data_IF_049442173475
#
_entry.id   IF_049442173475
#
_cell.length_a   1.000
_cell.length_b   1.000
_cell.length_c   1.000
_cell.angle_alpha   90.00
_cell.angle_beta   90.00
_cell.angle_gamma   90.00
#
_symmetry.space_group_name_H-M   'P 1'
#
loop_
_entity.id
_entity.type
_entity.pdbx_description
1 polymer ?
#
# COMPACT_ATOMS: atom_id res chain seq x y z
N UNK A 1 3.33 25.53 1.69
CA UNK A 1 4.46 24.51 1.66
C UNK A 1 4.25 23.16 0.78
N UNK A 2 4.39 22.93 -0.44
CA UNK A 2 4.62 22.03 -1.74
C UNK A 2 4.84 20.78 -1.72
N UNK A 3 4.09 19.89 -2.11
CA UNK A 3 4.81 18.12 -1.89
C UNK A 3 5.06 18.45 -3.60
N UNK A 4 5.34 19.17 -3.94
CA UNK A 4 5.94 19.09 -5.87
C UNK A 4 7.14 19.35 -5.40
N UNK A 5 8.14 18.74 -5.58
CA UNK A 5 9.46 18.65 -6.22
C UNK A 5 9.40 18.00 -7.59
N UNK A 6 9.81 18.84 -8.74
CA UNK A 6 9.58 18.32 -10.22
C UNK A 6 10.55 17.04 -10.04
N UNK A 7 9.73 16.00 -10.58
CA UNK A 7 9.89 14.51 -10.95
C UNK A 7 10.65 14.31 -11.94
N UNK A 8 12.02 13.73 -11.94
CA UNK A 8 12.96 13.76 -12.81
C UNK A 8 14.52 13.35 -12.56
N UNK A 9 14.96 12.97 -13.17
CA UNK A 9 16.35 12.37 -12.93
C UNK A 9 17.45 13.69 -12.70
N UNK A 10 18.11 13.37 -11.47
CA UNK A 10 18.89 14.80 -10.93
C UNK A 10 18.35 15.47 -9.44
N UNK A 11 17.04 15.28 -9.29
CA UNK A 11 16.42 16.25 -8.23
C UNK A 11 16.08 15.02 -7.30
N UNK A 12 16.63 15.94 -5.58
CA UNK A 12 16.41 15.28 -4.45
C UNK A 12 14.99 14.95 -4.09
N UNK A 13 14.95 13.33 -4.39
CA UNK A 13 13.67 13.04 -3.89
C UNK A 13 13.51 13.08 -2.43
N UNK A 14 12.41 13.30 -1.75
CA UNK A 14 12.39 13.17 -0.28
C UNK A 14 11.83 11.57 -0.42
N UNK A 15 12.67 10.60 0.22
CA UNK A 15 12.32 9.00 -0.24
C UNK A 15 11.47 8.98 1.20
N UNK A 16 9.91 8.74 1.34
CA UNK A 16 9.58 8.87 2.50
C UNK A 16 9.37 7.11 2.85
N UNK A 17 9.29 6.60 3.97
CA UNK A 17 9.47 5.34 4.85
C UNK A 17 8.22 5.42 5.58
N UNK A 18 7.82 3.61 5.81
CA UNK A 18 6.73 3.61 6.87
C UNK A 18 6.42 4.03 8.24
N UNK A 19 7.74 4.78 8.51
CA UNK A 19 7.85 4.89 10.10
C UNK A 19 7.71 7.16 10.24
N UNK A 20 7.53 7.39 8.68
CA UNK A 20 7.03 8.56 8.92
C UNK A 20 5.24 8.67 9.03
N UNK A 21 5.03 7.64 8.54
CA UNK A 21 3.37 7.65 8.82
C UNK A 21 3.33 7.18 9.93
N UNK A 22 3.75 6.07 10.76
CA UNK A 22 3.69 6.22 12.33
C UNK A 22 4.27 7.44 12.97
N UNK A 23 5.35 8.19 12.87
CA UNK A 23 5.00 9.23 13.42
C UNK A 23 4.17 10.44 13.35
N UNK A 24 3.60 10.48 12.20
CA UNK A 24 2.12 11.06 12.05
C UNK A 24 0.95 10.80 12.33
N UNK A 25 0.77 9.30 12.77
CA UNK A 25 -0.37 8.76 13.55
C UNK A 25 0.36 8.89 14.50
N UNK A 26 1.09 8.89 15.47
CA UNK A 26 1.66 8.79 17.21
C UNK A 26 0.95 10.34 17.46
N UNK A 27 1.53 11.51 16.63
CA UNK A 27 1.37 12.84 16.61
C UNK A 27 -0.57 13.25 17.13
N UNK A 28 -0.92 12.62 15.95
CA UNK A 28 -2.19 12.91 15.27
C UNK A 28 -3.03 12.06 16.97
N UNK A 29 -3.12 10.95 17.32
CA UNK A 29 -3.40 10.20 18.38
C UNK A 29 -3.04 11.33 19.72
N UNK A 30 -1.86 11.98 19.94
CA UNK A 30 -1.46 12.46 20.27
C UNK A 30 -2.43 13.67 20.81
N UNK A 31 -2.35 14.64 19.54
CA UNK A 31 -3.53 15.49 19.71
C UNK A 31 -5.07 15.31 20.53
N UNK A 32 -5.27 14.23 19.54
CA UNK A 32 -6.53 13.84 20.10
C UNK A 32 -7.15 13.36 21.79
N UNK A 33 -6.22 12.84 21.89
CA UNK A 33 -6.05 12.58 23.40
C UNK A 33 -5.93 14.13 24.40
N UNK A 34 -5.21 15.31 23.86
CA UNK A 34 -5.39 16.26 24.43
C UNK A 34 -6.66 16.91 24.11
N UNK A 35 -7.25 17.19 22.76
CA UNK A 35 -8.57 17.56 22.58
C UNK A 35 -9.35 17.01 23.66
N UNK A 36 -9.40 15.51 23.69
CA UNK A 36 -10.54 14.78 24.64
C UNK A 36 -10.19 15.35 26.00
N UNK A 37 -9.00 15.67 26.62
CA UNK A 37 -9.07 16.28 28.14
C UNK A 37 -9.07 17.71 28.28
N UNK A 38 -9.05 18.18 27.36
CA UNK A 38 -9.59 19.48 26.74
C UNK A 38 -11.09 20.28 27.09
N UNK A 39 -11.92 19.25 26.36
CA UNK A 39 -13.31 19.18 26.02
C UNK A 39 -13.91 18.34 27.66
N UNK A 40 -13.38 17.70 28.23
CA UNK A 40 -13.74 16.94 29.16
C UNK A 40 -13.53 18.05 30.62
N UNK A 41 -13.02 18.34 30.37
CA UNK A 41 -12.11 19.89 31.58
C UNK A 41 -12.85 21.22 31.32
N UNK A 42 -13.60 21.38 30.37
CA UNK A 42 -14.50 22.43 30.07
C UNK A 42 -15.65 21.98 30.44
N UNK A 43 -16.12 20.83 30.20
CA UNK A 43 -17.18 20.85 31.37
C UNK A 43 -16.89 20.42 32.40
N UNK A 44 -16.08 20.23 33.16
CA UNK A 44 -16.26 20.10 34.58
C UNK A 44 -16.53 21.65 35.22
N UNK A 45 -15.53 22.51 34.35
CA UNK A 45 -15.55 23.97 34.61
C UNK A 45 -16.90 24.10 34.64
N UNK A 46 -17.15 24.42 33.32
CA UNK A 46 -18.73 24.65 33.69
C UNK A 46 -19.76 24.17 34.20
N UNK A 47 -19.61 22.88 34.99
CA UNK A 47 -20.53 22.58 35.89
C UNK A 47 -20.28 23.01 37.19
N UNK A 48 -18.88 23.84 37.72
CA UNK A 48 -18.33 24.09 38.81
C UNK A 48 -18.75 25.93 39.00
N UNK A 49 -18.88 26.02 37.43
CA UNK A 49 -18.98 27.88 37.21
C UNK A 49 -20.99 28.01 37.72
N UNK A 50 -21.62 26.72 36.91
CA UNK A 50 -23.40 26.41 37.72
C UNK A 50 -23.45 26.24 39.16
N UNK A 51 -22.67 25.23 39.17
CA UNK A 51 -22.90 24.83 41.18
C UNK A 51 -23.17 26.12 41.79
N UNK A 52 -21.71 27.43 41.80
CA UNK A 52 -21.77 28.14 42.36
C UNK A 52 -22.47 29.26 42.10
N UNK A 53 -22.55 29.30 41.11
CA UNK A 53 -24.12 30.37 40.52
C UNK A 53 -25.53 29.67 40.95
N UNK A 54 -26.06 28.90 41.02
CA UNK A 54 -26.95 28.32 42.59
C UNK A 54 -27.05 28.25 43.37
N UNK A 55 -25.80 28.25 43.77
CA UNK A 55 -25.65 28.45 45.26
C UNK A 55 -25.85 29.45 46.27
N UNK A 56 -25.57 30.84 45.24
CA UNK A 56 -26.31 31.76 45.63
C UNK A 56 -27.76 32.20 44.96
N UNK A 57 -28.55 31.63 44.61
CA UNK A 57 -29.75 31.62 43.60
C UNK A 57 -30.79 30.93 45.12
N UNK A 58 -29.94 29.99 45.97
CA UNK A 58 -30.77 29.50 47.35
C UNK A 58 -30.91 30.24 48.29
N UNK A 59 -32.23 30.38 49.08
CA UNK A 59 -33.03 31.24 49.59
C UNK A 59 -32.55 30.44 51.42
N UNK A 60 -31.98 29.64 50.73
CA UNK A 60 -31.04 28.86 52.47
C UNK A 60 -29.83 28.91 53.06
N UNK A 61 -29.44 30.08 51.07
CA UNK A 61 -27.87 30.46 51.88
C UNK A 61 -27.99 31.66 52.57
N UNK A 62 -26.97 31.50 54.01
CA UNK A 62 -26.86 33.01 54.48
C UNK A 62 -26.70 34.58 54.04
N UNK A 63 -27.77 35.16 54.60
CA UNK A 63 -27.77 36.67 53.76
C UNK A 63 -26.08 37.18 54.21
N UNK A 64 -25.77 36.88 55.45
CA UNK A 64 -24.05 37.18 55.48
C UNK A 64 -23.49 37.24 54.57
N UNK A 65 -23.00 35.72 54.23
CA UNK A 65 -22.25 35.15 53.69
C UNK A 65 -22.82 35.71 52.32
N UNK A 66 -23.48 36.49 51.94
CA UNK A 66 -24.13 36.20 50.37
C UNK A 66 -23.51 38.07 50.20
N UNK A 67 -24.11 38.82 51.01
CA UNK A 67 -23.89 40.36 50.96
C UNK A 67 -22.40 41.10 50.77
N UNK A 68 -21.34 39.56 51.83
CA UNK A 68 -19.56 39.94 51.70
C UNK A 68 -18.60 39.23 50.83
N UNK A 69 -19.41 38.28 49.83
CA UNK A 69 -18.62 37.47 49.17
C UNK A 69 -19.12 37.86 47.40
N UNK A 70 -20.24 38.35 47.55
CA UNK A 70 -21.17 38.51 45.87
C UNK A 70 -20.31 38.86 44.85
N UNK A 71 -19.33 39.93 45.24
CA UNK A 71 -18.54 40.48 44.15
C UNK A 71 -17.13 39.44 44.12
N UNK A 72 -16.73 38.82 45.25
CA UNK A 72 -15.29 37.72 44.72
C UNK A 72 -15.98 36.63 43.99
N UNK A 73 -17.05 35.94 43.83
CA UNK A 73 -18.19 35.33 43.74
C UNK A 73 -18.46 35.50 41.85
N UNK A 74 -18.53 36.88 41.56
CA UNK A 74 -19.04 37.36 40.44
C UNK A 74 -17.49 37.25 39.75
N UNK A 75 -15.91 37.51 40.48
CA UNK A 75 -15.16 37.59 40.32
C UNK A 75 -14.72 35.93 39.61
N UNK A 76 -14.75 35.10 40.45
CA UNK A 76 -14.44 33.94 40.26
C UNK A 76 -15.41 32.89 39.43
N UNK A 77 -16.74 33.59 39.00
CA UNK A 77 -17.63 33.29 38.10
C UNK A 77 -16.86 33.82 36.52
N UNK A 78 -16.42 34.97 36.41
CA UNK A 78 -16.01 35.74 35.29
C UNK A 78 -14.48 34.97 35.23
N UNK A 79 -13.92 34.61 35.61
CA UNK A 79 -12.35 33.93 35.71
C UNK A 79 -12.64 32.60 34.99
N UNK A 80 -13.72 31.91 35.50
CA UNK A 80 -13.96 30.55 35.02
C UNK A 80 -14.61 30.34 33.57
N UNK A 81 -15.21 31.72 33.64
CA UNK A 81 -16.11 31.95 32.14
C UNK A 81 -14.67 32.40 31.52
N UNK A 82 -14.16 33.41 31.15
CA UNK A 82 -12.80 33.87 30.46
C UNK A 82 -11.43 32.06 30.24
N UNK A 83 -11.54 31.41 31.42
CA UNK A 83 -10.86 29.77 31.34
C UNK A 83 -11.04 29.00 30.16
N UNK A 84 -12.51 28.87 30.63
CA UNK A 84 -13.27 27.99 29.30
C UNK A 84 -13.59 28.49 27.97
N UNK A 85 -13.83 30.14 27.76
CA UNK A 85 -13.19 30.37 26.62
C UNK A 85 -11.89 30.05 26.02
N UNK A 86 -10.83 29.95 26.57
CA UNK A 86 -9.26 29.53 26.06
C UNK A 86 -9.10 28.80 25.79
N UNK A 87 -10.08 27.71 27.00
CA UNK A 87 -10.24 26.07 26.29
C UNK A 87 -10.71 26.05 24.97
N UNK A 88 -12.19 26.60 24.97
CA UNK A 88 -12.82 26.22 23.67
C UNK A 88 -11.28 26.80 22.28
N UNK A 89 -10.84 28.16 22.39
CA UNK A 89 -9.82 28.63 21.40
C UNK A 89 -8.89 27.27 21.41
N UNK A 90 -8.00 26.65 22.74
CA UNK A 90 -6.88 25.50 21.87
C UNK A 90 -7.69 24.53 21.68
N UNK A 91 -8.92 24.34 22.01
CA UNK A 91 -9.65 23.09 21.69
C UNK A 91 -10.02 23.18 20.07
N UNK A 92 -10.62 24.47 19.62
CA UNK A 92 -10.02 24.36 17.85
C UNK A 92 -9.15 24.44 17.48
N UNK A 93 -8.01 25.33 18.00
CA UNK A 93 -6.51 25.28 17.60
C UNK A 93 -5.66 23.61 17.08
N UNK A 94 -6.28 22.91 18.15
CA UNK A 94 -6.04 21.42 18.47
C UNK A 94 -6.78 20.75 17.29
N UNK A 95 -8.24 20.94 17.02
CA UNK A 95 -8.62 20.18 15.93
C UNK A 95 -8.61 20.88 14.53
N UNK A 96 -7.74 22.15 14.62
CA UNK A 96 -7.31 22.32 12.95
C UNK A 96 -6.03 21.54 12.53
N UNK A 97 -4.96 21.65 13.78
CA UNK A 97 -3.96 20.22 13.77
C UNK A 97 -3.86 19.59 13.39
N UNK A 98 -4.83 18.85 13.85
CA UNK A 98 -5.75 17.30 13.83
C UNK A 98 -5.98 17.41 12.05
N UNK A 99 -6.60 17.94 11.78
CA UNK A 99 -7.20 18.34 10.06
C UNK A 99 -5.45 17.68 9.26
N UNK A 100 -4.91 19.33 9.37
CA UNK A 100 -3.73 19.22 8.67
C UNK A 100 -2.82 18.20 8.98
N UNK A 101 -2.21 17.59 10.11
CA UNK A 101 -2.05 16.03 10.20
C UNK A 101 -2.21 15.21 9.36
N UNK A 102 -3.52 14.87 9.91
CA UNK A 102 -4.23 13.92 8.66
C UNK A 102 -4.38 14.10 6.84
N UNK A 103 -4.61 15.34 7.00
CA UNK A 103 -4.24 15.53 5.26
C UNK A 103 -2.65 14.90 4.62
N UNK A 104 -1.71 15.49 5.74
CA UNK A 104 0.17 15.09 5.51
C UNK A 104 -0.17 14.24 5.35
N UNK A 105 -0.87 12.91 6.11
CA UNK A 105 -0.41 11.43 6.36
C UNK A 105 -1.10 10.89 5.16
N UNK A 106 -1.90 11.64 4.52
CA UNK A 106 -2.65 11.22 3.30
C UNK A 106 -1.75 11.21 1.96
N UNK A 107 -0.77 12.76 2.39
CA UNK A 107 -0.56 12.90 1.02
C UNK A 107 0.91 12.58 0.97
N UNK A 108 1.41 11.49 2.14
CA UNK A 108 2.17 10.69 2.47
C UNK A 108 2.28 9.70 2.26
N UNK A 109 0.93 8.77 2.23
CA UNK A 109 0.78 7.96 1.92
C UNK A 109 0.44 7.88 0.65
N UNK A 110 0.01 8.37 -0.32
CA UNK A 110 -0.34 9.25 -1.56
C UNK A 110 1.28 8.98 -2.27
N UNK A 111 2.42 9.96 -1.48
CA UNK A 111 3.65 9.45 -2.53
C UNK A 111 4.44 8.05 -2.04
N UNK A 112 3.78 7.32 -1.54
CA UNK A 112 4.44 6.28 -1.49
C UNK A 112 4.07 5.23 -2.23
N UNK A 113 3.11 5.15 -2.35
CA UNK A 113 2.34 4.23 -3.31
C UNK A 113 2.92 5.05 -4.77
N UNK A 114 2.51 6.25 -5.08
CA UNK A 114 3.25 6.24 -6.40
C UNK A 114 5.20 5.98 -6.22
N UNK A 115 5.52 5.95 -5.44
CA UNK A 115 7.04 5.55 -5.73
C UNK A 115 7.00 3.76 -6.22
N UNK A 116 5.65 3.28 -4.76
CA UNK A 116 5.95 1.80 -5.39
C UNK A 116 6.12 1.09 -6.72
N UNK A 117 4.75 2.36 -7.09
CA UNK A 117 4.07 2.15 -8.69
C UNK A 117 5.62 2.48 -9.70
N UNK A 118 6.00 3.48 -9.51
CA UNK A 118 7.66 3.44 -10.40
C UNK A 118 8.51 2.95 -10.02
N UNK A 119 8.73 2.16 -8.91
CA UNK A 119 9.53 1.19 -9.33
C UNK A 119 9.16 0.06 -9.59
N UNK A 120 7.84 -0.74 -9.67
CA UNK A 120 7.39 -1.76 -10.38
C UNK A 120 7.21 -1.45 -11.97
N UNK A 121 7.07 0.10 -12.22
CA UNK A 121 7.20 0.21 -14.07
C UNK A 121 8.86 0.23 -14.30
N UNK A 122 9.50 0.27 -13.39
CA UNK A 122 10.80 0.58 -14.49
C UNK A 122 11.59 -1.42 -13.96
N UNK A 123 10.76 -1.94 -13.08
CA UNK A 123 10.71 -3.34 -13.32
C UNK A 123 10.35 -3.80 -14.35
N UNK A 124 9.24 -3.11 -14.88
CA UNK A 124 8.44 -4.17 -15.94
C UNK A 124 9.18 -3.79 -17.23
N UNK A 125 10.18 -2.14 -17.57
CA UNK A 125 10.93 -1.97 -18.70
C UNK A 125 11.98 -2.74 -19.10
N UNK A 126 11.83 -2.86 -17.65
CA UNK A 126 13.16 -3.78 -17.73
C UNK A 126 13.30 -5.43 -17.78
N UNK A 127 11.90 -5.78 -17.08
CA UNK A 127 11.32 -7.45 -17.82
C UNK A 127 11.28 -7.34 -19.26
N UNK A 128 10.41 -6.15 -19.49
CA UNK A 128 10.40 -5.94 -21.64
C UNK A 128 11.69 -6.45 -22.15
N UNK A 129 12.81 -5.71 -21.62
CA UNK A 129 13.80 -5.12 -22.59
C UNK A 129 14.97 -6.95 -22.19
N UNK A 130 14.60 -7.23 -21.07
CA UNK A 130 15.19 -8.54 -20.91
C UNK A 130 13.88 -9.87 -21.97
N UNK A 131 13.10 -9.84 -21.47
CA UNK A 131 12.22 -10.82 -22.59
C UNK A 131 12.14 -10.54 -24.13
N UNK A 132 13.06 -9.33 -24.70
CA UNK A 132 13.30 -8.93 -26.05
C UNK A 132 14.30 -9.33 -26.30
N UNK A 133 15.28 -9.67 -25.26
CA UNK A 133 16.73 -10.79 -25.30
C UNK A 133 16.34 -12.17 -25.46
N UNK A 134 15.65 -12.36 -25.05
CA UNK A 134 15.59 -14.02 -25.44
C UNK A 134 14.69 -14.54 -26.18
N UNK A 135 13.82 -13.28 -26.81
CA UNK A 135 13.55 -13.61 -28.30
C UNK A 135 14.52 -13.77 -29.55
N UNK A 136 15.13 -12.84 -29.09
CA UNK A 136 16.24 -12.42 -30.04
C UNK A 136 17.39 -13.54 -30.52
N UNK A 137 18.00 -14.36 -29.11
CA UNK A 137 18.67 -15.21 -28.65
C UNK A 137 17.62 -16.69 -29.46
N UNK A 138 16.49 -16.74 -28.82
CA UNK A 138 15.45 -17.75 -29.59
C UNK A 138 15.44 -17.64 -31.10
N UNK A 139 15.62 -17.00 -31.78
CA UNK A 139 15.39 -16.61 -33.11
C UNK A 139 17.07 -17.04 -33.65
N UNK A 140 17.77 -16.42 -33.51
CA UNK A 140 19.14 -16.86 -33.77
C UNK A 140 19.71 -18.30 -33.82
N UNK A 141 18.99 -18.77 -32.61
CA UNK A 141 19.16 -20.22 -32.53
C UNK A 141 18.49 -21.36 -33.74
N UNK A 142 16.94 -20.93 -33.95
CA UNK A 142 16.55 -21.64 -34.60
C UNK A 142 16.78 -21.04 -36.11
N UNK A 143 17.78 -20.22 -36.43
CA UNK A 143 18.42 -19.96 -37.43
C UNK A 143 19.90 -20.97 -37.89
N UNK A 144 20.36 -21.15 -36.69
CA UNK A 144 21.79 -21.36 -36.79
C UNK A 144 21.81 -22.76 -36.31
N UNK A 145 20.86 -23.62 -35.56
CA UNK A 145 21.03 -25.17 -35.07
C UNK A 145 20.64 -25.72 -37.02
N UNK A 146 20.04 -25.36 -37.38
CA UNK A 146 19.92 -26.35 -39.17
C UNK A 146 21.25 -26.49 -39.85
N UNK A 147 21.53 -24.99 -39.90
CA UNK A 147 22.35 -24.32 -40.81
C UNK A 147 23.93 -25.33 -39.82
N UNK A 148 24.00 -25.09 -39.06
CA UNK A 148 25.57 -25.57 -38.08
C UNK A 148 25.39 -27.85 -38.02
N UNK A 149 23.84 -28.15 -38.13
CA UNK A 149 23.68 -29.94 -38.22
C UNK A 149 24.25 -29.84 -40.05
N UNK A 150 23.79 -29.14 -41.14
CA UNK A 150 24.01 -29.51 -41.88
C UNK A 150 25.39 -29.35 -42.51
N UNK A 151 26.12 -28.46 -41.72
CA UNK A 151 27.68 -27.59 -41.86
C UNK A 151 28.21 -29.61 -41.32
N UNK A 152 28.04 -29.75 -40.37
CA UNK A 152 28.66 -30.97 -39.75
C UNK A 152 28.23 -31.93 -40.38
N UNK A 153 27.44 -31.98 -40.96
CA UNK A 153 26.72 -33.65 -41.69
C UNK A 153 27.50 -33.78 -43.04
N UNK A 154 27.78 -32.39 -43.73
CA UNK A 154 28.81 -32.83 -45.05
C UNK A 154 29.80 -32.39 -44.49
N UNK A 155 30.66 -31.99 -43.32
CA UNK A 155 31.81 -31.87 -42.87
C UNK A 155 32.56 -33.25 -42.52
N UNK A 156 31.27 -34.18 -42.17
CA UNK A 156 31.83 -35.50 -41.99
C UNK A 156 32.22 -36.20 -43.40
N UNK A 157 32.73 -36.97 -43.18
CA UNK A 157 33.58 -37.57 -44.97
C UNK A 157 32.96 -38.93 -45.80
N UNK A 158 31.53 -38.20 -45.77
CA UNK A 158 30.19 -38.91 -45.80
C UNK A 158 29.77 -38.46 -47.72
N UNK A 159 31.12 -36.98 -48.13
CA UNK A 159 30.87 -36.59 -49.47
C UNK A 159 31.68 -37.01 -50.30
N UNK A 160 32.84 -38.06 -50.28
CA UNK A 160 33.98 -38.20 -50.70
C UNK A 160 33.94 -37.94 -52.27
N UNK A 161 34.29 -36.63 -52.97
CA UNK A 161 34.76 -36.33 -54.06
C UNK A 161 35.84 -36.57 -54.82
N UNK A 162 36.02 -38.07 -54.45
CA UNK A 162 37.08 -38.77 -55.41
C UNK A 162 36.53 -38.78 -56.91
N UNK A 163 37.32 -37.35 -57.25
CA UNK A 163 37.34 -37.61 -58.80
C UNK A 163 38.73 -38.89 -59.39
N UNK A 164 38.63 -40.20 -59.43
CA UNK A 164 39.53 -40.78 -59.64
C UNK A 164 40.66 -39.84 -60.86
N UNK A 165 41.97 -40.09 -60.50
CA UNK A 165 42.78 -40.09 -61.40
C UNK A 165 43.36 -39.44 -62.27
N UNK A 166 43.61 -37.90 -61.74
CA UNK A 166 44.89 -37.52 -62.05
C UNK A 166 45.74 -36.95 -61.00
N UNK A 167 47.52 -36.76 -61.01
CA UNK A 167 48.36 -35.58 -60.42
C UNK A 167 48.10 -34.49 -60.14
N UNK A 168 47.53 -33.73 -59.33
CA UNK A 168 47.81 -32.09 -59.02
C UNK A 168 47.46 -31.89 -58.10
N UNK A 169 48.44 -31.63 -56.84
CA UNK A 169 48.35 -30.95 -55.68
C UNK A 169 48.27 -29.45 -55.79
N UNK A 170 46.46 -29.27 -56.44
CA UNK A 170 46.07 -28.26 -56.04
C UNK A 170 44.78 -27.58 -54.91
N UNK A 171 44.35 -27.56 -53.97
CA UNK A 171 43.27 -27.85 -53.11
C UNK A 171 41.64 -27.64 -54.15
N UNK A 172 41.24 -28.77 -54.17
CA UNK A 172 40.17 -28.92 -55.31
C UNK A 172 38.71 -28.11 -54.39
N UNK A 173 38.67 -26.80 -54.23
CA UNK A 173 37.37 -26.23 -53.34
C UNK A 173 36.43 -26.49 -55.26
N UNK A 174 35.23 -27.41 -54.52
CA UNK A 174 34.42 -27.70 -55.30
C UNK A 174 33.45 -27.30 -55.09
N UNK A 175 32.69 -26.42 -56.13
CA UNK A 175 32.09 -25.35 -56.29
C UNK A 175 30.48 -26.34 -56.17
N UNK A 176 30.57 -27.59 -56.71
CA UNK A 176 29.42 -28.59 -56.71
C UNK A 176 29.06 -28.71 -55.50
N UNK A 177 30.24 -28.89 -54.06
CA UNK A 177 29.52 -29.31 -53.14
C UNK A 177 28.84 -28.02 -52.47
N UNK A 178 29.24 -26.92 -52.29
CA UNK A 178 28.94 -25.99 -51.86
C UNK A 178 27.05 -25.52 -52.47
N UNK A 179 27.11 -26.11 -53.90
CA UNK A 179 25.56 -25.78 -54.30
C UNK A 179 24.59 -26.85 -54.10
N UNK A 180 25.24 -28.32 -53.38
CA UNK A 180 24.47 -28.91 -52.90
C UNK A 180 24.19 -28.95 -51.17
N UNK A 181 25.22 -28.10 -50.75
CA UNK A 181 24.86 -28.16 -49.63
C UNK A 181 23.96 -26.51 -49.35
N UNK A 182 23.83 -25.79 -49.98
CA UNK A 182 22.68 -24.64 -50.26
C UNK A 182 21.47 -25.09 -50.82
N UNK A 183 21.54 -26.76 -51.41
CA UNK A 183 19.98 -26.81 -52.12
C UNK A 183 19.23 -27.56 -50.83
N UNK A 184 20.46 -28.00 -49.62
CA UNK A 184 19.62 -28.97 -48.63
C UNK A 184 19.59 -27.61 -47.59
N UNK A 185 20.16 -26.78 -47.01
CA UNK A 185 20.12 -25.67 -46.23
C UNK A 185 18.87 -25.14 -46.15
N UNK A 186 18.64 -24.83 -47.55
CA UNK A 186 17.39 -24.04 -47.81
C UNK A 186 16.14 -24.54 -47.39
N UNK A 187 15.79 -25.38 -47.87
CA UNK A 187 14.37 -26.19 -47.78
C UNK A 187 14.01 -26.66 -45.95
N UNK A 188 15.67 -27.21 -45.54
CA UNK A 188 16.03 -27.14 -44.32
C UNK A 188 15.28 -26.07 -43.30
N UNK A 189 15.80 -24.86 -43.46
CA UNK A 189 15.34 -23.58 -42.75
C UNK A 189 14.21 -23.52 -43.22
N UNK A 190 13.60 -23.62 -44.61
CA UNK A 190 12.50 -22.98 -44.94
C UNK A 190 11.10 -23.87 -43.84
N UNK A 191 11.25 -25.21 -43.78
CA UNK A 191 10.67 -26.34 -42.87
C UNK A 191 11.12 -25.42 -41.51
N UNK A 192 12.42 -25.40 -41.08
CA UNK A 192 12.17 -25.12 -39.77
C UNK A 192 11.52 -24.00 -39.19
N UNK A 193 11.38 -22.84 -40.19
CA UNK A 193 11.05 -21.28 -40.74
C UNK A 193 9.45 -21.64 -40.20
N UNK A 194 8.53 -22.19 -40.88
CA UNK A 194 7.32 -22.81 -41.00
C UNK A 194 7.06 -23.61 -40.03
N UNK A 195 7.58 -24.58 -38.94
CA UNK A 195 7.58 -25.13 -37.93
C UNK A 195 7.32 -24.11 -36.76
N UNK A 196 8.55 -22.74 -37.17
CA UNK A 196 8.62 -22.21 -35.69
C UNK A 196 7.06 -21.10 -35.94
N UNK A 197 6.76 -21.08 -37.13
CA UNK A 197 5.21 -20.17 -37.59
C UNK A 197 4.39 -20.98 -37.53
N UNK A 198 4.23 -22.12 -37.52
CA UNK A 198 2.99 -23.06 -37.17
C UNK A 198 2.38 -23.23 -35.87
N UNK A 199 3.74 -23.31 -34.71
CA UNK A 199 3.92 -23.57 -33.34
C UNK A 199 3.64 -21.93 -32.92
N UNK A 200 4.29 -20.81 -33.44
CA UNK A 200 3.84 -19.85 -32.83
C UNK A 200 2.39 -19.26 -32.58
N UNK A 201 2.00 -19.54 -34.05
CA UNK A 201 0.38 -18.94 -34.46
C UNK A 201 -0.41 -20.04 -33.88
N UNK A 202 -0.23 -21.09 -33.85
CA UNK A 202 -0.92 -22.15 -32.87
C UNK A 202 -1.02 -21.54 -30.99
N UNK A 203 0.27 -21.15 -31.10
CA UNK A 203 0.35 -20.90 -29.27
C UNK A 203 -0.82 -19.58 -29.07
N UNK A 204 -0.48 -18.43 -30.28
CA UNK A 204 -1.14 -17.18 -30.36
C UNK A 204 -3.01 -17.78 -30.29
N UNK A 205 -3.05 -18.47 -31.29
CA UNK A 205 -4.90 -19.23 -31.41
C UNK A 205 -5.19 -19.44 -30.10
N UNK A 206 -4.69 -20.33 -29.05
CA UNK A 206 -4.86 -20.78 -27.69
C UNK A 206 -4.78 -19.58 -26.98
N UNK A 207 -3.77 -18.52 -27.15
CA UNK A 207 -4.06 -17.84 -26.16
C UNK A 207 -4.83 -16.79 -26.33
N UNK A 208 -5.85 -16.50 -27.12
CA UNK A 208 -6.66 -15.75 -28.02
C UNK A 208 -7.73 -16.87 -27.36
N UNK A 209 -8.03 -17.56 -27.26
CA UNK A 209 -8.70 -18.74 -27.20
C UNK A 209 -9.21 -19.12 -25.59
N UNK A 210 -8.64 -18.69 -24.87
CA UNK A 210 -8.37 -18.59 -23.14
C UNK A 210 -8.69 -17.64 -22.75
N UNK A 211 -8.61 -16.61 -23.43
CA UNK A 211 -8.55 -15.00 -23.34
C UNK A 211 -10.62 -14.75 -23.23
N UNK A 212 -10.77 -15.20 -24.66
CA UNK A 212 -12.51 -15.75 -25.27
C UNK A 212 -13.37 -16.36 -24.67
N UNK A 213 -12.40 -17.54 -23.81
CA UNK A 213 -12.91 -18.56 -22.67
C UNK A 213 -13.30 -17.79 -21.71
N UNK A 214 -12.44 -16.99 -20.86
CA UNK A 214 -12.45 -16.21 -19.70
C UNK A 214 -13.27 -14.89 -19.93
N UNK A 215 -13.66 -14.03 -20.93
CA UNK A 215 -14.73 -13.30 -21.31
C UNK A 215 -15.86 -13.54 -21.33
N UNK A 216 -16.66 -15.03 -21.54
CA UNK A 216 -17.93 -15.18 -21.20
C UNK A 216 -17.72 -15.20 -19.91
N UNK A 217 -19.33 -14.66 -19.56
CA UNK A 217 -19.87 -14.61 -18.12
C UNK A 217 -20.81 -16.13 -18.30
N UNK A 218 -21.13 -16.50 -17.18
CA UNK A 218 -22.08 -17.58 -16.60
C UNK A 218 -23.28 -17.35 -17.25
N UNK A 219 -23.28 -17.89 -18.53
CA UNK A 219 -24.97 -18.02 -19.15
C UNK A 219 -25.48 -19.57 -20.02
N UNK A 220 -25.87 -20.35 -19.60
CA UNK A 220 -27.10 -20.54 -18.80
C UNK A 220 -27.52 -21.84 -18.47
N UNK A 221 -27.76 -22.23 -16.95
CA UNK A 221 -28.33 -23.80 -16.43
C UNK A 221 -29.83 -23.26 -16.20
N UNK A 222 -31.09 -23.77 -16.87
CA UNK A 222 -32.56 -23.51 -17.22
C UNK A 222 -33.33 -23.42 -15.64
N UNK A 223 -34.14 -22.13 -16.01
CA UNK A 223 -34.66 -21.38 -15.35
C UNK A 223 -36.17 -22.68 -14.24
N UNK A 224 -35.55 -22.17 -13.17
CA UNK A 224 -36.31 -23.07 -11.58
C UNK A 224 -37.82 -21.80 -11.87
N UNK A 225 -38.92 -21.82 -11.54
CA UNK A 225 -39.87 -20.92 -11.53
C UNK A 225 -39.78 -20.17 -10.16
N UNK A 226 -40.21 -18.59 -10.12
CA UNK A 226 -40.52 -17.92 -8.82
C UNK A 226 -40.59 -18.34 -7.55
N UNK A 227 -39.55 -18.53 -6.83
CA UNK A 227 -39.97 -18.29 -5.26
C UNK A 227 -40.31 -16.81 -4.66
N UNK A 228 -41.62 -17.32 -3.60
CA UNK A 228 -42.23 -15.81 -3.49
C UNK A 228 -40.98 -15.22 -2.36
N UNK A 229 -41.59 -13.67 -2.05
CA UNK A 229 -40.45 -12.57 -2.06
C UNK A 229 -39.96 -12.47 -0.53
N UNK A 230 -38.63 -12.84 -0.31
CA UNK A 230 -37.76 -13.17 0.46
C UNK A 230 -37.67 -11.97 1.31
N UNK A 231 -38.24 -12.11 2.71
CA UNK A 231 -38.06 -10.63 3.28
C UNK A 231 -36.78 -10.15 4.04
N UNK A 232 -36.05 -9.36 3.89
CA UNK A 232 -35.18 -8.46 3.82
C UNK A 232 -34.11 -9.04 5.24
N UNK A 233 -33.12 -9.75 4.84
CA UNK A 233 -31.93 -9.86 5.51
C UNK A 233 -31.21 -8.65 6.20
N UNK A 234 -31.05 -8.87 6.81
CA UNK A 234 -30.26 -7.47 7.68
C UNK A 234 -28.89 -7.88 7.45
N UNK A 235 -28.26 -6.31 7.06
CA UNK A 235 -27.30 -5.98 6.33
C UNK A 235 -26.04 -6.40 7.59
N UNK A 236 -25.12 -6.56 7.58
CA UNK A 236 -24.16 -6.55 8.66
C UNK A 236 -23.88 -5.63 9.27
N UNK A 237 -24.73 -3.75 9.44
CA UNK A 237 -24.18 -3.13 10.03
C UNK A 237 -23.55 -2.61 11.26
N UNK A 238 -22.10 -2.48 10.88
CA UNK A 238 -21.46 -1.89 12.48
C UNK A 238 -21.13 -3.06 13.33
N UNK A 239 -19.97 -3.60 12.72
CA UNK A 239 -19.07 -4.28 13.93
C UNK A 239 -18.20 -3.21 14.66
N UNK A 240 -18.24 -2.00 14.63
CA UNK A 240 -16.83 -0.81 14.76
C UNK A 240 -17.71 -0.04 15.88
N UNK A 241 -19.03 -0.01 16.05
CA UNK A 241 -19.39 1.18 17.05
C UNK A 241 -19.75 1.16 18.27
N UNK A 242 -19.35 -0.17 19.40
CA UNK A 242 -19.21 -1.21 20.26
C UNK A 242 -17.89 -0.29 21.45
N UNK A 243 -17.28 -0.30 20.90
CA UNK A 243 -15.90 0.59 21.67
C UNK A 243 -16.01 1.52 22.73
N UNK A 244 -16.70 2.62 22.87
CA UNK A 244 -17.30 3.13 24.11
C UNK A 244 -18.05 2.38 25.63
N UNK A 245 -18.27 0.95 25.15
CA UNK A 245 -19.20 0.63 26.42
C UNK A 245 -18.45 -0.25 27.16
N UNK A 246 -17.02 -0.98 26.63
CA UNK A 246 -16.22 -2.08 27.70
C UNK A 246 -15.43 -1.44 28.57
N UNK A 247 -14.84 0.44 28.30
CA UNK A 247 -14.17 1.13 29.12
C UNK A 247 -14.91 1.43 30.35
N UNK A 248 -16.89 0.91 30.51
CA UNK A 248 -17.42 1.33 31.64
C UNK A 248 -17.74 0.14 32.61
N UNK A 249 -17.03 -1.28 32.20
CA UNK A 249 -17.25 -2.18 32.70
C UNK A 249 -15.86 -3.10 33.74
N UNK A 250 -14.95 -1.88 33.60
CA UNK A 250 -13.53 -2.47 34.55
C UNK A 250 -13.40 -1.65 35.63
N UNK A 251 -14.18 -0.51 35.55
CA UNK A 251 -14.24 0.72 36.59
C UNK A 251 -15.22 0.16 37.83
N UNK A 252 -15.77 -0.95 37.84
CA UNK A 252 -16.69 -1.23 38.92
C UNK A 252 -16.20 -2.18 39.49
N UNK A 253 -14.63 -2.98 39.47
CA UNK A 253 -13.94 -4.13 40.51
C UNK A 253 -12.94 -3.68 41.03
N UNK A 254 -13.01 -2.54 42.12
CA UNK A 254 -11.85 -2.60 42.43
C UNK A 254 -12.74 -2.79 44.48
N UNK A 255 -11.84 -3.53 45.10
CA UNK A 255 -12.82 -4.04 46.43
C UNK A 255 -11.63 -2.91 47.25
N UNK A 256 -12.41 -2.14 48.02
CA UNK A 256 -11.85 -1.45 49.27
C UNK A 256 -11.26 -2.31 50.17
N UNK A 257 -9.87 -1.99 50.70
CA UNK A 257 -9.24 -2.92 51.77
C UNK A 257 -8.22 -2.70 52.18
N UNK A 258 -8.15 -1.47 52.83
CA UNK A 258 -7.58 -1.73 53.82
C UNK A 258 -6.12 -1.37 54.53
N UNK A 259 -5.56 -0.14 54.72
CA UNK A 259 -4.39 -0.21 55.76
C UNK A 259 -3.21 -0.67 56.01
N UNK A 260 -2.10 0.26 56.27
CA UNK A 260 -1.00 0.39 57.15
C UNK A 260 0.04 -0.82 56.52
N UNK A 261 1.32 -0.11 55.84
CA UNK A 261 2.71 -0.72 56.13
C UNK A 261 3.72 0.20 54.95
N UNK A 262 4.04 1.14 55.88
CA UNK A 262 6.04 1.19 56.44
C UNK A 262 6.34 1.85 54.53
N UNK A 263 7.16 3.10 54.80
CA UNK A 263 7.98 3.92 53.88
C UNK A 263 9.33 3.09 54.33
N UNK A 264 10.22 2.85 53.67
CA UNK A 264 11.63 2.72 53.45
C UNK A 264 11.71 3.99 52.88
N UNK A 265 12.43 5.05 53.58
CA UNK A 265 13.85 6.13 53.78
C UNK A 265 15.03 5.13 52.43
N UNK A 266 15.11 6.08 51.44
CA UNK A 266 16.40 5.98 50.99
C UNK A 266 17.22 7.12 51.35
N UNK A 267 18.43 6.54 51.60
CA UNK A 267 19.93 7.47 51.97
C UNK A 267 20.66 7.01 50.98
N UNK A 268 21.39 8.47 50.47
CA UNK A 268 22.02 8.39 49.03
C UNK A 268 23.47 7.42 49.81
N UNK A 269 24.05 7.03 49.09
CA UNK A 269 25.32 6.66 49.12
C UNK A 269 26.17 7.27 47.82
N UNK A 270 27.50 7.75 48.52
CA UNK A 270 28.62 8.64 48.17
C UNK A 270 29.19 7.43 47.81
N UNK A 271 29.84 7.38 46.35
CA UNK A 271 31.10 6.97 46.16
C UNK A 271 31.65 7.65 44.64
#
# INVERSE_FOLDING_TARGET
>A
MAIYGRRGPGFSHMEYKAYHIQDLQYWLDKINEAVMAMDSNTEVISALQKFYASLTARKDFPESLKGENEDDLTAFDTQLGDLINDFKIQISRARLLVNITRDRKELVIQHLQGQAAERTEMLNINLEREAIGMRVVTIATLVYLPATFVSTFFGTDVVKYQNDNNVSSDGSFSRIAMIRWLQVTIPLTFVTLLLAWATFKRAEMKRQFRELRQKQPPTSSPSLPPSPPLQPQPQPRSMWRSLPALAKRIRSHVPANNRNSELPLFKPAVE
#
